data_IF_315837621066
#
_entry.id   IF_315837621066
#
_cell.length_a   1.000
_cell.length_b   1.000
_cell.length_c   1.000
_cell.angle_alpha   90.00
_cell.angle_beta   90.00
_cell.angle_gamma   90.00
#
_symmetry.space_group_name_H-M   'P 1'
#
loop_
_entity.id
_entity.type
_entity.pdbx_description
1 polymer ?
#
# COMPACT_ATOMS: atom_id res chain seq x y z
N UNK A 1 23.51 44.56 -29.69
CA UNK A 1 24.85 43.26 -29.79
C UNK A 1 25.71 42.56 -28.73
N UNK A 2 26.20 43.63 -27.77
CA UNK A 2 27.25 43.24 -27.01
C UNK A 2 26.22 42.41 -25.55
N UNK A 3 24.91 43.37 -25.59
CA UNK A 3 23.92 42.58 -24.13
C UNK A 3 23.25 41.53 -24.55
N UNK A 4 22.92 41.10 -25.79
CA UNK A 4 22.12 40.32 -26.48
C UNK A 4 22.65 38.78 -26.50
N UNK A 5 23.82 38.80 -26.93
CA UNK A 5 25.37 37.66 -26.70
C UNK A 5 25.35 37.42 -25.03
N UNK A 6 25.59 38.30 -24.47
CA UNK A 6 25.67 37.82 -22.72
C UNK A 6 24.55 37.50 -22.15
N UNK A 7 22.93 37.77 -22.55
CA UNK A 7 22.14 37.27 -22.20
C UNK A 7 21.38 36.03 -22.68
N UNK A 8 22.23 35.79 -23.77
CA UNK A 8 22.13 34.28 -24.50
C UNK A 8 23.22 33.45 -24.19
N UNK A 9 24.04 33.69 -23.76
CA UNK A 9 25.26 32.86 -23.14
C UNK A 9 24.86 32.92 -21.62
N UNK A 10 24.27 33.76 -20.42
CA UNK A 10 23.23 33.37 -19.45
C UNK A 10 22.51 31.96 -19.54
N UNK A 11 21.69 32.42 -20.34
CA UNK A 11 20.57 31.96 -21.16
C UNK A 11 21.05 30.13 -21.20
N UNK A 12 21.71 30.22 -22.01
CA UNK A 12 22.55 29.12 -22.35
C UNK A 12 23.52 28.12 -20.78
N UNK A 13 24.00 29.06 -20.04
CA UNK A 13 24.35 28.36 -19.04
C UNK A 13 22.96 28.13 -17.77
N UNK A 14 22.08 28.74 -17.53
CA UNK A 14 20.53 28.00 -16.87
C UNK A 14 20.19 27.36 -17.61
N UNK A 15 20.74 27.03 -18.91
CA UNK A 15 20.05 25.90 -19.59
C UNK A 15 20.22 24.75 -19.11
N UNK A 16 21.58 24.46 -19.16
CA UNK A 16 22.71 23.48 -19.14
C UNK A 16 22.72 22.80 -17.77
N UNK A 17 23.06 23.95 -16.61
CA UNK A 17 22.63 22.52 -15.46
C UNK A 17 21.48 22.54 -14.67
N UNK A 18 20.02 22.47 -15.48
CA UNK A 18 19.07 21.40 -14.65
C UNK A 18 19.67 20.53 -14.61
N UNK A 19 20.47 20.14 -13.26
CA UNK A 19 20.82 19.27 -12.71
C UNK A 19 19.30 17.83 -12.26
N UNK A 20 19.12 17.39 -14.01
CA UNK A 20 17.78 16.43 -13.80
C UNK A 20 18.44 15.26 -12.97
N UNK A 21 17.78 15.26 -11.62
CA UNK A 21 17.84 14.16 -10.64
C UNK A 21 17.91 12.71 -11.09
N UNK A 22 18.71 11.70 -11.38
CA UNK A 22 18.83 10.75 -12.03
C UNK A 22 17.70 9.83 -12.19
N UNK A 23 17.41 9.37 -13.21
CA UNK A 23 16.57 8.26 -13.28
C UNK A 23 16.13 7.27 -12.71
N UNK A 24 15.34 6.96 -10.94
CA UNK A 24 15.35 6.20 -10.29
C UNK A 24 14.32 5.08 -10.16
N UNK A 25 14.71 4.24 -10.10
CA UNK A 25 15.86 3.41 -9.93
C UNK A 25 17.22 3.52 -10.93
N UNK A 26 18.34 3.18 -10.14
CA UNK A 26 20.03 2.95 -10.36
C UNK A 26 19.51 1.87 -11.36
N UNK A 27 20.46 1.43 -12.29
CA UNK A 27 20.68 0.22 -12.63
C UNK A 27 21.88 -0.14 -11.94
N UNK A 28 21.99 -1.70 -11.74
CA UNK A 28 23.00 -2.29 -11.48
C UNK A 28 23.34 -2.32 -9.26
N UNK A 29 23.05 -1.08 -9.26
CA UNK A 29 23.18 -0.96 -7.90
C UNK A 29 22.40 -1.82 -6.62
N UNK A 30 23.39 -2.47 -6.60
CA UNK A 30 22.74 -3.95 -5.57
C UNK A 30 22.95 -3.48 -3.95
N UNK A 31 23.32 -2.27 -4.06
CA UNK A 31 23.73 -1.59 -2.26
C UNK A 31 22.32 -0.82 -2.56
N UNK A 32 21.34 -0.67 -2.67
CA UNK A 32 20.04 -0.22 -3.16
C UNK A 32 18.74 -1.26 -3.21
N UNK A 33 17.26 -0.93 -2.33
CA UNK A 33 16.51 -1.73 -2.04
C UNK A 33 15.21 -0.64 -2.24
N UNK A 34 14.27 -0.88 -2.55
CA UNK A 34 12.85 -0.13 -2.28
C UNK A 34 12.43 -1.36 -1.30
N UNK A 35 11.41 -0.67 -0.14
CA UNK A 35 10.49 -0.91 0.71
C UNK A 35 9.13 -0.13 0.46
N UNK A 36 8.21 -0.98 0.24
CA UNK A 36 6.56 -0.84 0.34
C UNK A 36 5.74 -0.80 1.19
N UNK A 37 5.13 0.06 1.95
CA UNK A 37 4.10 -0.67 2.43
C UNK A 37 2.59 -0.94 1.46
N UNK A 38 2.08 -2.04 2.41
CA UNK A 38 0.92 -2.79 1.69
C UNK A 38 -0.26 -1.97 1.42
N UNK A 39 -1.22 -1.71 2.79
CA UNK A 39 -2.39 -1.32 2.58
C UNK A 39 -2.57 -0.08 1.88
N UNK A 40 -3.26 0.30 1.18
CA UNK A 40 -3.51 1.60 0.47
C UNK A 40 -2.84 1.58 -0.26
N UNK A 41 -0.89 1.55 -0.04
CA UNK A 41 -0.05 1.64 -1.27
C UNK A 41 0.17 0.76 -2.09
N UNK A 42 0.36 -0.85 -1.92
CA UNK A 42 0.40 -1.38 -3.08
C UNK A 42 -0.89 -2.19 -3.59
N UNK A 43 -1.66 -2.23 -2.59
CA UNK A 43 -3.18 -2.87 -2.88
C UNK A 43 -4.52 -1.90 -2.39
N UNK A 44 -5.47 -2.23 -2.88
CA UNK A 44 -6.41 -1.04 -1.88
C UNK A 44 -7.41 -1.36 -0.76
N UNK A 45 -7.31 -0.83 0.24
CA UNK A 45 -7.68 -1.22 1.63
C UNK A 45 -6.92 -1.84 2.42
N UNK A 46 -7.70 -2.13 3.52
CA UNK A 46 -6.56 -3.75 4.19
C UNK A 46 -6.48 -4.89 3.77
N UNK A 47 -5.44 -5.50 4.04
CA UNK A 47 -4.94 -6.98 3.68
C UNK A 47 -5.81 -7.74 4.58
N UNK A 48 -5.42 -7.37 5.66
CA UNK A 48 -6.44 -8.21 7.25
C UNK A 48 -7.75 -8.08 7.04
N UNK A 49 -8.50 -6.99 6.29
CA UNK A 49 -9.86 -7.38 5.83
C UNK A 49 -10.31 -7.81 5.26
N UNK A 50 -9.42 -8.34 3.85
CA UNK A 50 -10.04 -9.02 2.96
C UNK A 50 -9.49 -10.51 3.01
N UNK A 51 -8.28 -10.71 4.04
CA UNK A 51 -7.86 -12.02 4.80
C UNK A 51 -9.61 -12.70 5.40
N UNK A 52 -9.64 -11.84 6.56
CA UNK A 52 -10.63 -11.98 7.86
C UNK A 52 -11.71 -12.37 6.53
N UNK A 53 -12.16 -11.43 5.54
CA UNK A 53 -13.33 -11.65 4.48
C UNK A 53 -13.23 -13.34 3.51
N UNK A 54 -11.87 -13.40 3.82
CA UNK A 54 -12.13 -14.84 2.87
C UNK A 54 -12.07 -16.08 4.10
N UNK A 55 -11.60 -15.87 5.04
CA UNK A 55 -11.84 -16.62 5.91
C UNK A 55 -13.35 -16.87 6.90
N UNK A 56 -14.06 -16.19 7.00
CA UNK A 56 -15.37 -15.97 7.23
C UNK A 56 -15.88 -16.51 6.26
N UNK A 57 -15.77 -16.56 4.86
CA UNK A 57 -16.67 -17.29 3.60
C UNK A 57 -16.55 -18.63 3.94
N UNK A 58 -15.07 -19.54 4.12
CA UNK A 58 -14.57 -20.45 4.07
C UNK A 58 -14.81 -21.24 5.80
N UNK A 59 -15.87 -20.75 6.40
CA UNK A 59 -16.86 -20.87 7.95
C UNK A 59 -15.01 -21.56 8.56
N UNK A 60 -13.99 -20.48 8.67
CA UNK A 60 -12.84 -20.77 9.12
C UNK A 60 -12.89 -21.21 10.90
N UNK A 61 -13.73 -20.35 10.85
CA UNK A 61 -14.36 -19.53 12.46
C UNK A 61 -15.56 -20.34 12.80
N UNK A 62 -15.69 -21.14 14.14
CA UNK A 62 -17.29 -21.50 14.52
C UNK A 62 -17.96 -19.93 14.60
N UNK A 63 -18.63 -19.75 13.84
CA UNK A 63 -19.33 -18.68 14.19
C UNK A 63 -20.05 -17.87 15.79
N UNK A 64 -20.37 -19.76 16.38
CA UNK A 64 -20.68 -19.27 17.78
C UNK A 64 -19.61 -19.05 18.71
N UNK A 65 -17.89 -19.08 18.58
CA UNK A 65 -17.49 -18.00 19.31
C UNK A 65 -16.76 -16.70 18.55
N UNK A 66 -17.17 -16.49 17.56
CA UNK A 66 -16.71 -14.77 16.86
C UNK A 66 -18.43 -14.36 17.65
N UNK A 67 -19.41 -14.46 17.72
CA UNK A 67 -20.77 -14.21 18.00
C UNK A 67 -20.90 -14.03 19.55
N UNK A 68 -19.96 -14.67 20.26
CA UNK A 68 -19.56 -14.55 21.99
C UNK A 68 -18.88 -13.22 21.99
N UNK A 69 -17.09 -13.17 20.90
CA UNK A 69 -16.43 -12.41 21.25
C UNK A 69 -17.53 -11.00 20.50
N UNK A 70 -17.84 -10.59 19.93
CA UNK A 70 -18.69 -9.73 19.55
C UNK A 70 -19.81 -8.95 20.23
N UNK A 71 -20.08 -9.85 20.53
CA UNK A 71 -21.06 -9.47 21.94
C UNK A 71 -20.30 -9.35 23.52
N UNK A 72 -19.81 -9.85 23.49
CA UNK A 72 -18.22 -9.23 24.74
C UNK A 72 -18.21 -8.24 24.20
N UNK A 73 -17.63 -7.58 23.55
CA UNK A 73 -16.71 -6.25 22.90
C UNK A 73 -17.99 -5.55 22.17
N UNK A 74 -18.99 -5.71 22.04
CA UNK A 74 -20.27 -4.40 21.62
C UNK A 74 -21.04 -4.66 23.28
N UNK A 75 -20.58 -5.21 24.45
CA UNK A 75 -21.30 -4.79 25.40
C UNK A 75 -19.78 -4.17 26.79
N UNK A 76 -18.56 -3.84 25.90
CA UNK A 76 -17.49 -3.43 26.42
C UNK A 76 -17.67 -1.66 25.68
N UNK A 77 -18.53 -1.98 24.61
CA UNK A 77 -18.36 -0.47 23.48
C UNK A 77 -19.27 0.26 24.61
N UNK A 78 -20.48 -0.40 25.54
CA UNK A 78 -21.55 0.31 25.94
C UNK A 78 -21.66 0.31 27.08
N UNK A 79 -20.16 -0.29 27.96
CA UNK A 79 -20.05 0.12 29.10
C UNK A 79 -19.18 1.27 29.00
N UNK A 80 -18.44 1.99 28.36
CA UNK A 80 -17.76 3.23 28.06
C UNK A 80 -16.58 3.63 28.32
N UNK A 81 -15.73 2.73 28.55
CA UNK A 81 -14.16 2.67 28.68
C UNK A 81 -13.76 3.13 27.69
N UNK A 82 -13.02 4.13 27.04
CA UNK A 82 -11.81 4.52 26.13
C UNK A 82 -10.50 4.60 26.80
N UNK A 83 -9.69 3.46 27.14
CA UNK A 83 -8.18 3.06 27.32
C UNK A 83 -7.64 2.72 26.04
N UNK A 84 -6.36 2.86 26.23
CA UNK A 84 -4.93 1.96 25.30
C UNK A 84 -5.46 0.68 25.69
N UNK A 85 -6.20 -0.14 26.76
CA UNK A 85 -6.22 -1.44 26.65
C UNK A 85 -7.14 -1.82 25.36
N UNK A 86 -7.59 -1.38 24.63
CA UNK A 86 -8.94 -1.60 23.51
C UNK A 86 -7.89 -1.96 22.36
N UNK A 87 -6.43 -1.03 22.33
CA UNK A 87 -5.60 -1.98 21.16
C UNK A 87 -5.31 -2.93 21.86
N UNK A 88 -4.69 -3.36 23.19
CA UNK A 88 -3.90 -4.82 23.36
C UNK A 88 -5.37 -5.54 22.58
N UNK A 89 -6.66 -5.72 23.63
CA UNK A 89 -7.85 -6.20 23.34
C UNK A 89 -8.12 -6.81 22.01
N UNK A 90 -8.07 -5.48 21.30
CA UNK A 90 -8.12 -5.77 19.77
C UNK A 90 -7.26 -6.69 18.88
N UNK A 91 -6.23 -6.61 19.28
CA UNK A 91 -4.62 -7.06 18.86
C UNK A 91 -5.06 -8.70 19.60
N UNK A 92 -5.20 -9.17 20.60
CA UNK A 92 -5.46 -10.45 21.37
C UNK A 92 -6.85 -11.02 20.87
N UNK A 93 -8.07 -9.94 20.55
CA UNK A 93 -8.71 -10.71 20.09
C UNK A 93 -8.85 -11.11 18.75
N UNK A 94 -7.68 -10.75 17.83
CA UNK A 94 -7.75 -11.11 16.15
C UNK A 94 -6.26 -11.46 15.86
N UNK A 95 -5.72 -12.14 17.20
CA UNK A 95 -4.75 -13.28 17.25
C UNK A 95 -5.54 -14.56 17.83
N UNK A 96 -6.36 -14.84 19.09
CA UNK A 96 -7.18 -15.46 19.81
C UNK A 96 -7.56 -16.24 18.61
N UNK A 97 -8.26 -16.07 17.16
CA UNK A 97 -8.72 -16.58 16.08
C UNK A 97 -8.01 -17.60 15.24
N UNK A 98 -6.62 -17.35 15.45
CA UNK A 98 -5.77 -17.87 14.38
C UNK A 98 -5.24 -18.98 15.62
N UNK A 99 -5.34 -18.69 17.24
CA UNK A 99 -4.83 -19.37 18.35
C UNK A 99 -5.22 -21.19 17.93
N UNK A 100 -4.14 -22.02 18.19
CA UNK A 100 -4.60 -23.68 17.98
C UNK A 100 -4.67 -24.06 16.75
N UNK A 101 -5.00 -22.87 15.82
CA UNK A 101 -4.46 -23.48 13.92
C UNK A 101 -2.67 -23.82 13.87
N UNK A 102 -2.62 -24.65 13.09
CA UNK A 102 -1.71 -24.70 12.49
C UNK A 102 -0.92 -23.68 10.75
N UNK A 103 0.05 -22.91 11.02
CA UNK A 103 0.61 -22.01 10.22
C UNK A 103 0.23 -22.22 9.17
N UNK A 104 0.29 -23.35 8.63
CA UNK A 104 0.52 -24.31 7.29
C UNK A 104 -0.35 -24.14 6.63
N UNK A 105 -1.64 -23.81 7.44
CA UNK A 105 -3.47 -24.39 7.33
C UNK A 105 -3.81 -22.67 6.45
N UNK A 106 -3.34 -21.82 7.84
CA UNK A 106 -3.44 -20.43 7.66
C UNK A 106 -2.81 -19.67 6.06
N UNK A 107 -1.36 -20.42 6.12
CA UNK A 107 -0.64 -20.11 4.68
C UNK A 107 -1.34 -20.65 3.24
N UNK A 108 -1.78 -22.29 3.16
CA UNK A 108 -2.56 -22.83 2.51
C UNK A 108 -3.82 -21.79 2.02
N UNK A 109 -4.22 -21.56 3.35
CA UNK A 109 -5.83 -20.87 3.05
C UNK A 109 -5.55 -19.27 2.19
N UNK A 110 -4.95 -18.50 2.64
CA UNK A 110 -3.84 -17.25 2.46
C UNK A 110 -3.40 -17.60 0.44
N UNK A 111 -3.29 -18.44 0.57
CA UNK A 111 -2.83 -18.31 -1.15
C UNK A 111 -3.98 -18.35 -1.97
N UNK A 112 -5.47 -19.13 -1.86
CA UNK A 112 -6.54 -19.00 -2.37
C UNK A 112 -7.33 -17.83 -1.94
N UNK A 113 -7.35 -17.18 -0.96
CA UNK A 113 -7.85 -15.85 -0.64
C UNK A 113 -6.93 -14.36 -1.50
N UNK A 114 -5.70 -14.95 -1.76
CA UNK A 114 -4.99 -13.77 -2.34
C UNK A 114 -5.60 -13.77 -3.71
N UNK A 115 -5.71 -15.00 -4.28
CA UNK A 115 -6.11 -14.91 -5.97
C UNK A 115 -7.97 -14.41 -5.91
N UNK A 116 -8.19 -15.05 -5.08
CA UNK A 116 -10.08 -14.54 -5.12
C UNK A 116 -10.23 -12.97 -4.40
N UNK A 117 -9.95 -12.47 -3.61
CA UNK A 117 -9.92 -11.11 -3.11
C UNK A 117 -8.91 -9.71 -2.88
N UNK A 118 -7.80 -10.43 -3.00
CA UNK A 118 -6.65 -9.38 -3.47
C UNK A 118 -5.94 -8.61 -4.74
N UNK A 119 -5.89 -9.93 -5.70
CA UNK A 119 -4.88 -10.21 -7.03
C UNK A 119 -5.41 -8.67 -7.49
N UNK A 120 -6.47 -8.20 -7.80
CA UNK A 120 -7.53 -7.35 -8.57
C UNK A 120 -7.15 -5.97 -7.80
N UNK A 121 -7.11 -6.05 -6.65
CA UNK A 121 -7.25 -4.91 -5.74
C UNK A 121 -5.24 -4.29 -5.77
N UNK A 122 -4.47 -4.83 -6.33
CA UNK A 122 -3.11 -4.05 -6.54
C UNK A 122 -3.04 -2.93 -7.57
N UNK A 123 -2.93 -1.73 -6.81
CA UNK A 123 -2.66 -0.75 -7.57
C UNK A 123 -1.55 -1.24 -8.70
N UNK A 124 -2.21 -0.95 -10.09
CA UNK A 124 -1.40 -0.93 -10.79
C UNK A 124 0.26 -0.02 -11.28
N UNK A 125 -0.35 1.27 -10.38
CA UNK A 125 1.25 2.34 -10.66
C UNK A 125 1.84 1.76 -9.93
N UNK A 126 1.72 1.43 -8.24
CA UNK A 126 2.55 0.73 -7.62
C UNK A 126 3.36 -0.44 -7.71
N UNK A 127 2.44 -1.32 -8.60
CA UNK A 127 3.09 -2.56 -9.28
C UNK A 127 4.47 -2.25 -9.96
N UNK A 128 3.94 -1.44 -10.87
CA UNK A 128 4.74 -0.64 -12.07
C UNK A 128 6.27 -0.34 -11.27
N UNK A 129 6.21 0.53 -10.23
CA UNK A 129 7.40 0.73 -9.64
C UNK A 129 8.17 -0.15 -9.40
N UNK A 130 7.69 -1.28 -8.23
CA UNK A 130 7.77 -2.58 -7.23
C UNK A 130 8.66 -3.09 -8.80
N UNK A 131 8.54 -3.19 -10.01
CA UNK A 131 8.92 -3.45 -11.29
C UNK A 131 10.07 -3.04 -11.84
N UNK A 132 10.08 -1.45 -11.97
CA UNK A 132 11.23 -0.98 -12.11
C UNK A 132 12.19 -0.98 -11.32
N UNK A 133 12.20 -1.17 -10.07
CA UNK A 133 13.08 -1.97 -9.02
C UNK A 133 13.72 -2.87 -9.39
N UNK A 134 12.92 -4.05 -9.72
CA UNK A 134 13.16 -5.58 -9.95
C UNK A 134 13.87 -5.56 -11.25
N UNK A 135 13.63 -4.76 -12.29
CA UNK A 135 14.57 -4.41 -13.49
C UNK A 135 16.00 -3.51 -13.45
N UNK A 136 15.69 -3.02 -12.39
CA UNK A 136 17.01 -2.40 -11.98
C UNK A 136 18.28 -3.16 -11.45
N UNK A 137 17.61 -4.50 -11.11
CA UNK A 137 18.32 -5.34 -10.69
C UNK A 137 18.58 -5.13 -8.19
N UNK A 138 17.40 -4.29 -8.37
CA UNK A 138 17.44 -3.68 -7.13
C UNK A 138 16.47 -4.58 -5.98
N UNK A 139 16.96 -4.97 -4.53
CA UNK A 139 16.29 -5.64 -3.79
C UNK A 139 14.83 -4.83 -3.53
N UNK A 140 13.28 -5.61 -3.23
CA UNK A 140 12.22 -5.16 -3.12
C UNK A 140 11.71 -5.88 -2.49
N UNK A 141 10.90 -5.22 -0.67
CA UNK A 141 10.69 -5.32 -0.17
C UNK A 141 9.15 -5.16 0.93
N UNK A 142 8.42 -6.02 0.53
CA UNK A 142 7.02 -5.39 1.99
C UNK A 142 7.40 -5.21 2.81
N UNK A 143 6.74 -4.03 3.46
CA UNK A 143 7.10 -3.72 4.72
C UNK A 143 5.47 -3.55 5.67
N UNK A 144 4.78 -4.22 6.15
CA UNK A 144 3.60 -4.29 6.68
C UNK A 144 3.45 -4.32 8.21
N UNK A 145 2.22 -3.52 8.50
CA UNK A 145 1.57 -4.20 10.12
C UNK A 145 0.42 -5.31 9.78
N UNK A 146 0.42 -5.80 8.67
CA UNK A 146 -0.15 -7.25 8.31
C UNK A 146 0.78 -8.36 9.12
N UNK A 147 -0.24 -9.80 8.99
CA UNK A 147 0.46 -10.65 9.06
C UNK A 147 1.73 -11.07 8.09
N UNK A 148 2.92 -11.70 9.07
CA UNK A 148 3.99 -11.80 7.57
C UNK A 148 3.40 -13.15 6.96
N UNK A 149 3.16 -14.10 6.44
CA UNK A 149 2.12 -15.11 6.18
C UNK A 149 1.60 -14.55 5.01
N UNK A 150 0.52 -13.84 5.09
CA UNK A 150 0.02 -12.87 3.84
C UNK A 150 1.01 -12.02 3.44
N UNK A 151 1.67 -11.02 3.81
CA UNK A 151 3.15 -10.04 3.39
C UNK A 151 3.76 -10.93 2.61
N UNK A 152 3.86 -12.51 2.72
CA UNK A 152 5.05 -13.42 2.12
C UNK A 152 4.51 -13.97 0.91
N UNK A 153 2.97 -14.30 1.02
CA UNK A 153 1.90 -15.02 -0.17
C UNK A 153 2.01 -13.55 -1.21
N UNK A 154 1.37 -12.08 -0.36
CA UNK A 154 1.92 -11.00 -2.00
C UNK A 154 3.31 -10.80 -2.38
N UNK A 155 4.04 -10.71 -1.59
CA UNK A 155 5.41 -10.37 -2.03
C UNK A 155 5.65 -11.62 -3.15
N UNK A 156 5.57 -13.03 -2.62
CA UNK A 156 5.98 -14.01 -3.81
C UNK A 156 5.11 -13.78 -5.45
N UNK A 157 4.12 -13.59 -5.36
CA UNK A 157 2.63 -13.64 -5.94
C UNK A 157 3.32 -12.08 -6.99
N UNK A 158 4.03 -11.04 -6.63
CA UNK A 158 4.39 -10.25 -6.87
C UNK A 158 5.80 -10.38 -7.58
N UNK A 159 6.28 -11.35 -7.32
CA UNK A 159 8.27 -11.36 -7.67
C UNK A 159 9.07 -10.77 -6.77
N UNK A 160 8.17 -10.16 -5.58
CA UNK A 160 9.44 -9.36 -4.83
C UNK A 160 10.25 -10.25 -3.85
N UNK A 161 11.78 -9.69 -3.44
CA UNK A 161 12.36 -10.08 -2.39
C UNK A 161 11.84 -10.61 -1.26
N UNK A 162 11.19 -10.56 -0.97
CA UNK A 162 10.93 -10.97 0.41
C UNK A 162 9.74 -9.81 1.29
N UNK A 163 9.12 -9.95 2.40
CA UNK A 163 8.14 -9.32 3.72
C UNK A 163 8.54 -9.52 4.55
N UNK A 164 9.02 -8.24 5.42
CA UNK A 164 8.65 -7.61 6.89
C UNK A 164 6.99 -7.89 7.15
N UNK A 165 6.66 -8.55 8.29
CA UNK A 165 5.31 -8.21 8.50
C UNK A 165 5.31 -8.73 10.28
N UNK A 166 4.38 -8.03 10.78
CA UNK A 166 4.18 -8.65 12.13
C UNK A 166 3.86 -10.17 11.95
N UNK A 167 4.72 -10.66 13.20
CA UNK A 167 4.71 -12.02 13.65
C UNK A 167 4.09 -12.88 14.56
N UNK A 168 3.12 -13.59 14.34
CA UNK A 168 2.18 -14.28 15.55
C UNK A 168 3.57 -15.75 15.53
N UNK A 169 3.20 -15.92 17.27
CA UNK A 169 4.16 -16.77 17.82
C UNK A 169 3.36 -18.03 17.59
N UNK A 170 4.48 -19.05 16.98
CA UNK A 170 4.10 -20.48 16.71
C UNK A 170 4.79 -21.35 17.59
N UNK A 171 4.49 -22.26 18.21
CA UNK A 171 5.10 -23.54 18.98
C UNK A 171 4.72 -24.94 17.68
N UNK A 172 5.94 -25.64 17.48
CA UNK A 172 5.62 -27.00 16.57
C UNK A 172 4.87 -26.97 15.53
N UNK A 173 4.64 -25.44 15.12
CA UNK A 173 3.74 -24.79 13.51
C UNK A 173 2.48 -24.95 14.33
N UNK A 174 2.16 -24.67 15.17
CA UNK A 174 0.88 -24.39 15.86
C UNK A 174 0.95 -22.46 16.58
N UNK A 175 -0.30 -22.17 15.87
CA UNK A 175 -0.07 -20.39 16.97
C UNK A 175 -0.29 -20.38 17.91
N UNK A 176 0.09 -19.78 19.02
CA UNK A 176 0.10 -19.98 20.39
C UNK A 176 -0.87 -18.56 20.77
N UNK A 177 -1.63 -17.77 19.96
CA UNK A 177 -2.53 -16.94 20.08
C UNK A 177 -1.77 -15.44 20.58
N UNK A 178 -0.23 -15.58 20.75
CA UNK A 178 0.56 -14.56 21.27
C UNK A 178 1.30 -13.74 20.20
N UNK A 179 2.26 -12.82 20.02
CA UNK A 179 3.09 -11.80 19.42
C UNK A 179 3.95 -12.34 19.67
N UNK A 180 5.26 -12.70 18.62
CA UNK A 180 6.62 -12.46 19.03
C UNK A 180 6.88 -10.67 18.69
N UNK A 181 6.85 -9.99 19.87
CA UNK A 181 7.25 -8.70 20.05
C UNK A 181 6.08 -7.61 19.47
N UNK A 182 5.96 -6.85 19.25
CA UNK A 182 5.30 -5.77 18.57
C UNK A 182 4.34 -5.63 17.34
N UNK A 183 3.61 -5.42 17.25
CA UNK A 183 3.37 -5.33 15.41
C UNK A 183 4.27 -4.82 14.54
N UNK A 184 4.28 -4.39 13.38
CA UNK A 184 5.21 -3.76 12.45
C UNK A 184 4.47 -2.57 12.29
N UNK A 185 4.37 -1.55 13.16
CA UNK A 185 3.37 -0.74 12.29
C UNK A 185 4.62 0.37 13.43
N UNK A 186 4.30 1.49 12.79
CA UNK A 186 5.31 2.98 12.78
C UNK A 186 6.60 3.02 13.14
N UNK A 187 7.09 3.65 14.00
CA UNK A 187 8.74 3.39 13.91
C UNK A 187 9.18 1.69 14.25
N UNK A 188 8.09 0.61 14.70
CA UNK A 188 8.93 -0.45 14.71
C UNK A 188 8.88 -1.18 12.91
N UNK A 189 8.32 -0.26 11.80
CA UNK A 189 8.48 -0.33 10.64
C UNK A 189 10.13 0.36 10.30
N UNK A 190 10.49 1.14 10.66
CA UNK A 190 11.89 2.10 10.54
C UNK A 190 12.48 1.15 11.27
N UNK A 191 12.46 0.45 12.35
CA UNK A 191 13.98 -0.60 13.06
C UNK A 191 14.02 -1.38 11.91
N UNK A 192 12.75 -2.60 11.54
CA UNK A 192 12.74 -3.47 10.85
C UNK A 192 13.72 -2.96 9.94
N UNK A 193 13.33 -1.81 9.12
CA UNK A 193 13.74 -1.57 7.94
C UNK A 193 15.59 -1.44 7.86
N UNK A 194 16.08 -0.87 9.32
CA UNK A 194 17.47 -0.63 9.63
C UNK A 194 17.64 -1.52 9.93
N UNK A 195 17.64 -2.90 10.54
CA UNK A 195 17.55 -4.19 10.70
C UNK A 195 18.27 -5.03 9.08
N UNK A 196 17.28 -4.80 8.68
CA UNK A 196 17.29 -5.78 7.22
C UNK A 196 18.07 -4.99 6.13
N UNK A 197 18.39 -3.41 6.31
CA UNK A 197 19.61 -2.76 5.27
C UNK A 197 20.78 -3.38 6.16
N UNK A 198 21.11 -3.49 7.56
CA UNK A 198 22.35 -3.93 7.85
C UNK A 198 22.33 -5.25 7.54
N UNK A 199 21.57 -6.27 7.78
CA UNK A 199 21.78 -7.56 7.25
C UNK A 199 21.97 -7.73 5.65
N UNK A 200 21.39 -7.04 4.59
CA UNK A 200 21.43 -7.04 3.45
C UNK A 200 22.75 -6.30 2.62
N UNK A 201 23.81 -5.64 3.66
CA UNK A 201 24.21 -4.83 3.24
C UNK A 201 23.80 -3.32 2.27
N UNK A 202 22.96 -3.14 2.43
CA UNK A 202 21.79 -1.62 1.82
C UNK A 202 22.98 -0.30 2.63
N UNK A 203 22.63 0.32 1.28
CA UNK A 203 23.13 2.15 1.77
C UNK A 203 21.75 2.52 1.73
N UNK A 204 21.01 2.82 2.88
CA UNK A 204 19.74 3.30 2.89
C UNK A 204 19.49 4.80 2.07
N UNK A 205 20.60 5.69 1.89
CA UNK A 205 20.57 6.59 1.18
C UNK A 205 20.71 6.79 -0.17
N UNK A 206 20.46 5.50 -0.61
CA UNK A 206 20.01 4.65 -1.80
C UNK A 206 19.60 4.17 -2.24
N UNK A 207 18.39 4.30 -1.17
CA UNK A 207 17.21 3.09 -0.86
C UNK A 207 16.15 4.27 -1.21
N UNK A 208 14.96 3.78 -1.65
CA UNK A 208 13.43 4.24 -1.20
C UNK A 208 12.46 3.51 -0.57
N UNK A 209 11.86 3.95 -0.12
CA UNK A 209 10.43 3.86 0.23
C UNK A 209 9.27 4.63 0.27
N UNK A 210 8.23 3.54 0.21
CA UNK A 210 6.69 3.95 -0.55
C UNK A 210 5.57 3.64 0.44
N UNK A 211 4.95 4.97 1.19
CA UNK A 211 3.61 4.64 2.16
C UNK A 211 2.66 5.66 1.93
N UNK A 212 1.24 5.35 2.22
CA UNK A 212 0.33 6.07 1.98
C UNK A 212 -0.40 6.70 3.87
N UNK A 213 0.78 6.57 4.65
CA UNK A 213 0.11 6.68 5.72
C UNK A 213 1.50 7.43 6.65
N UNK A 214 0.70 8.60 7.06
CA UNK A 214 1.79 9.70 8.60
C UNK A 214 2.74 8.70 9.19
N UNK A 215 1.73 7.53 9.82
CA UNK A 215 2.69 7.05 10.76
C UNK A 215 3.76 5.91 10.36
N UNK A 216 4.46 5.86 8.89
CA UNK A 216 5.60 5.51 7.96
C UNK A 216 6.20 6.51 8.03
N UNK A 217 6.48 7.79 8.53
CA UNK A 217 7.22 8.94 8.59
C UNK A 217 8.68 8.89 8.80
N UNK A 218 8.61 7.82 9.87
CA UNK A 218 9.83 7.38 10.58
C UNK A 218 10.85 6.70 9.32
N UNK A 219 9.83 5.75 9.04
CA UNK A 219 10.55 4.70 7.74
C UNK A 219 10.88 5.84 6.90
N UNK A 220 10.14 6.32 6.17
CA UNK A 220 10.16 7.13 4.82
C UNK A 220 11.57 8.24 5.16
N UNK A 221 11.87 8.73 6.88
CA UNK A 221 12.78 9.60 6.38
C UNK A 221 14.07 8.88 6.55
N UNK A 222 14.08 7.50 6.67
CA UNK A 222 15.20 6.74 6.33
C UNK A 222 16.13 6.81 5.72
N UNK A 223 15.39 6.71 4.18
CA UNK A 223 15.82 6.53 2.98
C UNK A 223 15.90 7.83 2.50
N UNK A 224 17.03 7.84 1.22
CA UNK A 224 17.48 8.97 0.42
C UNK A 224 16.32 9.11 -0.74
N UNK A 225 14.88 8.23 -1.02
CA UNK A 225 14.16 8.28 -1.99
C UNK A 225 12.98 8.20 -1.71
N UNK A 226 12.41 8.78 -0.46
CA UNK A 226 11.11 8.78 -0.03
C UNK A 226 9.50 8.95 -1.07
N UNK A 227 8.70 8.51 -0.93
CA UNK A 227 7.41 8.57 -1.51
C UNK A 227 6.40 8.22 -1.16
N UNK A 228 5.53 9.17 -1.05
CA UNK A 228 4.10 9.51 -0.78
C UNK A 228 3.14 9.03 -1.61
N UNK A 229 2.68 7.95 -1.72
CA UNK A 229 1.35 6.85 -2.44
C UNK A 229 0.17 7.32 -1.74
N UNK A 230 -0.95 7.86 -2.73
CA UNK A 230 -2.28 7.83 -2.05
C UNK A 230 -2.14 8.45 -0.77
N UNK A 231 -1.64 9.69 -0.48
CA UNK A 231 -1.23 10.02 1.00
C UNK A 231 -2.74 10.19 1.56
N UNK A 232 -2.70 9.81 3.08
CA UNK A 232 -3.77 10.66 4.09
C UNK A 232 -2.60 12.39 4.15
N UNK A 233 -4.33 12.96 4.61
CA UNK A 233 -3.82 14.45 4.80
C UNK A 233 -2.44 14.80 5.36
N UNK A 234 -2.53 14.11 6.57
CA UNK A 234 -1.43 14.48 7.17
C UNK A 234 0.41 13.84 6.76
N UNK A 235 0.53 13.12 6.05
CA UNK A 235 1.38 12.61 5.41
C UNK A 235 1.66 13.71 3.87
N UNK A 236 0.65 13.84 3.27
CA UNK A 236 0.42 14.74 2.19
C UNK A 236 1.17 16.23 2.42
N UNK A 237 0.67 16.85 4.00
CA UNK A 237 0.92 17.56 4.36
C UNK A 237 2.47 17.90 4.53
N UNK A 238 3.26 16.83 5.35
CA UNK A 238 4.80 16.44 5.37
C UNK A 238 5.54 16.32 4.80
N UNK A 239 5.06 15.45 3.23
CA UNK A 239 5.49 15.40 1.90
C UNK A 239 5.65 16.54 1.21
N UNK A 240 4.68 17.54 1.23
CA UNK A 240 5.04 18.87 0.69
C UNK A 240 6.17 19.81 1.43
N UNK A 241 5.95 19.89 2.65
CA UNK A 241 6.85 20.46 3.41
C UNK A 241 8.63 20.38 3.24
N UNK A 242 8.42 18.70 3.08
CA UNK A 242 10.16 17.98 3.27
C UNK A 242 10.40 17.61 1.55
N UNK A 243 9.31 18.27 0.42
CA UNK A 243 9.54 18.35 -0.91
C UNK A 243 9.81 16.44 -1.76
N UNK A 244 8.80 15.48 -0.42
CA UNK A 244 9.24 14.48 -0.83
C UNK A 244 8.02 13.93 -1.96
N UNK A 245 8.56 13.05 -3.13
CA UNK A 245 7.70 12.94 -4.36
C UNK A 245 6.08 12.27 -3.99
N UNK A 246 5.32 13.23 -4.42
CA UNK A 246 3.77 12.64 -4.33
C UNK A 246 3.36 11.49 -5.57
N UNK A 247 2.45 10.78 -5.36
CA UNK A 247 1.89 9.89 -6.53
C UNK A 247 0.43 9.81 -5.94
N UNK A 248 -0.55 10.23 -6.77
CA UNK A 248 -2.20 9.96 -6.50
C UNK A 248 -3.37 8.64 -7.25
N UNK A 249 -2.59 7.48 -7.24
CA UNK A 249 -3.47 7.04 -7.96
C UNK A 249 -5.15 6.72 -8.07
N UNK A 250 -5.57 7.57 -6.59
CA UNK A 250 -7.18 7.49 -6.66
C UNK A 250 -7.95 8.32 -7.77
N UNK A 251 -6.82 9.31 -8.17
CA UNK A 251 -7.40 10.90 -8.94
C UNK A 251 -7.79 10.14 -10.35
N UNK A 252 -7.09 9.29 -11.29
CA UNK A 252 -7.48 8.58 -12.22
C UNK A 252 -9.01 8.56 -12.57
N UNK A 253 -9.45 7.41 -11.26
CA UNK A 253 -10.46 6.87 -10.99
C UNK A 253 -11.50 8.00 -10.76
N UNK A 254 -11.39 9.59 -9.85
CA UNK A 254 -12.39 9.73 -10.14
C UNK A 254 -12.49 10.74 -11.12
N UNK A 255 -11.56 10.76 -12.42
CA UNK A 255 -11.71 11.50 -13.64
C UNK A 255 -12.69 10.34 -14.05
N UNK A 256 -12.39 9.36 -14.42
CA UNK A 256 -13.44 8.10 -15.29
C UNK A 256 -14.52 8.32 -14.65
N UNK A 257 -14.74 7.97 -13.79
CA UNK A 257 -16.26 7.89 -13.04
C UNK A 257 -16.84 9.59 -13.39
N UNK A 258 -16.60 10.56 -13.26
CA UNK A 258 -17.44 11.79 -13.46
C UNK A 258 -17.18 12.03 -15.11
N UNK A 259 -16.35 11.83 -15.78
CA UNK A 259 -16.25 11.77 -17.13
C UNK A 259 -16.96 11.04 -17.59
N UNK A 260 -17.31 9.38 -17.80
CA UNK A 260 -18.11 8.83 -18.21
C UNK A 260 -19.93 8.95 -18.27
N UNK A 261 -20.17 9.46 -17.19
CA UNK A 261 -21.61 10.04 -16.81
C UNK A 261 -21.87 11.36 -17.64
N UNK A 262 -20.84 12.55 -17.66
CA UNK A 262 -20.90 13.81 -18.45
C UNK A 262 -21.15 13.34 -20.02
N UNK A 263 -20.33 12.78 -20.51
CA UNK A 263 -20.46 12.44 -21.91
C UNK A 263 -21.21 11.48 -22.37
N UNK A 264 -21.66 10.44 -21.68
CA UNK A 264 -23.21 9.90 -21.78
C UNK A 264 -24.36 10.95 -21.75
N UNK A 265 -24.39 11.83 -20.73
CA UNK A 265 -25.23 13.32 -20.70
C UNK A 265 -25.62 14.40 -21.73
N UNK A 266 -24.28 14.39 -22.16
CA UNK A 266 -23.86 15.26 -23.75
C UNK A 266 -24.46 14.73 -25.00
N UNK A 267 -23.64 13.09 -24.75
CA UNK A 267 -24.29 12.00 -26.07
C UNK A 267 -25.51 12.05 -26.62
N UNK A 268 -26.65 11.71 -25.03
CA UNK A 268 -28.20 11.50 -24.65
C UNK A 268 -28.93 12.51 -25.28
N UNK A 269 -28.37 14.31 -25.19
CA UNK A 269 -29.17 15.36 -25.50
C UNK A 269 -28.37 15.25 -27.36
N UNK A 270 -27.39 15.72 -27.67
CA UNK A 270 -27.51 15.47 -29.03
C UNK A 270 -28.01 14.42 -29.72
N UNK A 271 -27.97 13.28 -29.29
CA UNK A 271 -28.65 11.54 -30.17
C UNK A 271 -29.86 11.56 -29.90
N UNK A 272 -30.54 12.75 -28.93
CA UNK A 272 -32.10 12.60 -28.49
C UNK A 272 -32.60 13.91 -29.77
N UNK A 273 -31.56 14.99 -30.07
CA UNK A 273 -32.27 16.09 -30.76
C UNK A 273 -31.93 15.64 -32.97
N UNK A 274 -30.85 15.12 -32.82
CA UNK A 274 -30.77 13.88 -34.08
C UNK A 274 -32.25 13.24 -34.27
N UNK A 275 -32.03 12.78 -33.41
CA UNK A 275 -33.93 11.38 -33.76
C UNK A 275 -34.91 12.59 -33.34
N UNK A 276 -34.94 13.08 -33.25
CA UNK A 276 -36.39 14.57 -32.92
C UNK A 276 -36.33 15.16 -34.92
N UNK A 277 -35.49 15.21 -35.21
CA UNK A 277 -35.61 16.10 -36.27
C UNK A 277 -35.70 15.38 -37.15
N UNK A 278 -34.77 13.72 -36.95
CA UNK A 278 -35.04 13.22 -38.58
C UNK A 278 -36.64 12.46 -38.54
N UNK A 279 -37.20 12.02 -37.16
CA UNK A 279 -38.42 11.97 -37.13
C UNK A 279 -39.75 12.66 -37.52
N UNK A 280 -39.27 14.40 -37.68
CA UNK A 280 -40.39 15.50 -37.84
C UNK A 280 -40.10 15.22 -39.32
N UNK A 281 -38.88 15.23 -40.28
CA UNK A 281 -38.85 15.05 -41.77
C UNK A 281 -39.76 13.94 -42.16
N UNK A 282 -40.30 13.33 -41.69
CA UNK A 282 -40.56 11.47 -42.23
C UNK A 282 -42.00 11.73 -42.57
N UNK A 283 -42.81 12.90 -41.51
CA UNK A 283 -43.84 13.30 -41.57
C UNK A 283 -44.34 14.36 -42.44
N UNK A 284 -43.66 15.24 -43.41
CA UNK A 284 -43.99 15.48 -44.21
C UNK A 284 -43.75 15.36 -45.54
#
# INVERSE_FOLDING_TARGET
MAGEASAEAARKSTQEVSEREPEFPVPGDERAAAFFDLDNTVMQGAALFHFGRGLYKRKFFDTRELARFAWQQAWFRLAGVEDPEHMQEARDSALSIVQGHRVSELQSIGEEIYDEYMAERIWPGTRALAQAHLDAGQRVWLVTAAPVEIATVIARRLGLTGALGTVAESVDGVYTGKLVGEPLHGPAKAEAVRALALAEGLDLRRCAAYSDSHNDIPMLSLVGHPYAINPDSKLRKHARRMDWRLRDYRTGRKAAKVGIPAAAGVGAVAGGTAAAIALHRKRR
#
